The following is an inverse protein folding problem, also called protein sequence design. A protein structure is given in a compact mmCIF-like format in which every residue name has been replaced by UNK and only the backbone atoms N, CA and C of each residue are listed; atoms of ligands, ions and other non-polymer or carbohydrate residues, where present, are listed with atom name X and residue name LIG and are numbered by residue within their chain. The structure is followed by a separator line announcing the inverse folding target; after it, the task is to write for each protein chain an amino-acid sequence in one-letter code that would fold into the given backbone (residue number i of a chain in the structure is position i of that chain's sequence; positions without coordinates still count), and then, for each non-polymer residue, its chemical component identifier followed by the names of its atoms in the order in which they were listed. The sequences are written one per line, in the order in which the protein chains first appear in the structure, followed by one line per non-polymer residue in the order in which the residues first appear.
data_IF_344222595878
#
_entry.id   IF_344222595878
#
_cell.length_a   1.000
_cell.length_b   1.000
_cell.length_c   1.000
_cell.angle_alpha   90.00
_cell.angle_beta   90.00
_cell.angle_gamma   90.00
#
_symmetry.space_group_name_H-M   'P 1'
#
loop_
_entity.id
_entity.type
_entity.pdbx_description
1 polymer ?
#
# COMPACT_ATOMS: atom_id res chain seq x y z
N UNK A 1 10.91 -5.68 4.66
CA UNK A 1 10.09 -5.76 5.73
C UNK A 1 9.00 -4.90 6.65
N UNK A 2 9.80 -3.89 6.61
CA UNK A 2 8.63 -2.61 7.55
C UNK A 2 7.67 -2.10 6.71
N UNK A 3 7.72 -1.80 5.10
CA UNK A 3 6.82 -1.79 4.20
C UNK A 3 5.56 -2.44 4.03
N UNK A 4 6.10 -4.40 4.07
CA UNK A 4 5.22 -5.33 3.87
C UNK A 4 3.84 -5.48 5.03
N UNK A 5 4.81 -5.24 6.20
CA UNK A 5 4.28 -5.30 7.57
C UNK A 5 2.97 -3.88 7.73
N UNK A 6 3.16 -2.47 6.87
CA UNK A 6 2.90 -1.61 7.11
C UNK A 6 1.85 -2.01 6.19
N UNK A 7 1.99 -2.41 5.02
CA UNK A 7 0.78 -3.03 3.93
C UNK A 7 -0.11 -3.77 4.30
N UNK A 8 0.21 -4.75 4.95
CA UNK A 8 -0.51 -5.86 5.47
C UNK A 8 -1.49 -5.16 7.00
N UNK A 9 -0.72 -4.35 7.89
CA UNK A 9 -2.05 -4.07 8.66
C UNK A 9 -3.08 -3.03 7.94
N UNK A 10 -2.54 -2.12 6.61
CA UNK A 10 -3.11 -1.17 6.26
C UNK A 10 -4.39 -1.66 5.93
N UNK A 11 -4.17 -2.75 4.79
CA UNK A 11 -5.12 -4.60 3.98
C UNK A 11 -6.42 -4.90 5.42
N UNK A 12 -5.82 -4.62 6.36
CA UNK A 12 -6.46 -5.38 7.50
C UNK A 12 -7.35 -4.21 8.41
N UNK A 13 -6.76 -3.02 8.48
CA UNK A 13 -7.65 -1.66 8.84
C UNK A 13 -8.60 -1.79 8.05
N UNK A 14 -8.49 -1.79 6.65
CA UNK A 14 -9.48 -1.48 5.33
C UNK A 14 -10.66 -2.61 5.47
N UNK A 15 -10.27 -4.09 5.98
CA UNK A 15 -11.12 -4.59 6.21
C UNK A 15 -12.28 -4.87 7.01
N UNK A 16 -11.47 -4.64 8.79
CA UNK A 16 -12.35 -3.36 9.86
C UNK A 16 -12.89 -2.83 9.37
N UNK A 17 -12.73 -1.81 8.62
CA UNK A 17 -13.53 -0.45 8.51
C UNK A 17 -15.04 -0.77 7.40
N UNK A 18 -14.50 -1.70 6.03
CA UNK A 18 -15.24 -2.14 5.39
C UNK A 18 -16.59 -3.43 6.29
N UNK A 19 -16.10 -3.88 7.17
CA UNK A 19 -17.31 -4.22 7.99
C UNK A 19 -17.95 -3.66 9.05
N UNK A 20 -17.68 -2.61 9.52
CA UNK A 20 -17.54 -1.07 10.32
C UNK A 20 -19.34 -0.81 9.27
N UNK A 21 -19.11 -0.51 7.49
CA UNK A 21 -19.28 0.47 7.20
C UNK A 21 -20.30 -0.54 6.83
N UNK A 22 -20.62 -1.72 6.80
CA UNK A 22 -21.86 -2.40 6.46
C UNK A 22 -22.70 -2.86 7.46
N UNK A 23 -22.59 -2.89 9.08
CA UNK A 23 -23.04 -2.59 10.20
C UNK A 23 -23.63 -2.04 10.50
N UNK A 24 -23.03 -0.72 10.35
CA UNK A 24 -23.20 1.01 10.97
C UNK A 24 -23.43 1.73 9.73
N UNK A 25 -24.60 1.97 9.22
CA UNK A 25 -25.15 3.03 8.29
C UNK A 25 -23.57 3.79 8.20
N UNK A 26 -22.50 3.97 7.57
CA UNK A 26 -21.20 5.27 7.28
C UNK A 26 -21.13 6.39 8.23
N UNK A 27 -20.39 5.94 9.41
CA UNK A 27 -19.88 6.90 9.86
C UNK A 27 -18.62 7.85 8.38
N UNK A 28 -17.64 6.70 8.11
CA UNK A 28 -16.59 7.97 7.11
C UNK A 28 -16.31 6.71 5.94
N UNK A 29 -16.98 6.89 5.19
CA UNK A 29 -16.56 6.48 3.73
C UNK A 29 -15.60 6.98 3.45
N UNK A 30 -14.93 8.07 3.28
CA UNK A 30 -13.87 8.82 3.79
C UNK A 30 -12.36 7.42 4.00
N UNK A 31 -12.62 7.43 5.09
CA UNK A 31 -11.59 6.46 6.02
C UNK A 31 -11.04 4.89 5.09
N UNK A 32 -11.93 4.36 3.95
CA UNK A 32 -11.91 3.86 3.59
C UNK A 32 -11.24 4.01 1.90
N UNK A 33 -11.25 5.58 1.35
CA UNK A 33 -10.93 5.93 0.60
C UNK A 33 -9.37 6.15 1.25
N UNK A 34 -9.09 7.00 2.23
CA UNK A 34 -7.73 7.12 3.09
C UNK A 34 -6.76 5.87 3.21
N UNK A 35 -7.83 4.41 3.49
CA UNK A 35 -6.89 3.67 3.29
C UNK A 35 -6.20 3.20 2.17
N UNK A 36 -7.26 2.79 1.11
CA UNK A 36 -6.91 2.38 -0.37
C UNK A 36 -5.90 3.45 -0.65
N UNK A 37 -5.61 4.73 -0.54
CA UNK A 37 -4.70 5.91 -1.16
C UNK A 37 -3.39 5.45 -0.57
N UNK A 38 -3.37 5.02 0.78
CA UNK A 38 -2.38 4.56 1.76
C UNK A 38 -1.71 3.21 1.22
N UNK A 39 -2.39 2.29 1.09
CA UNK A 39 -2.16 0.98 0.21
C UNK A 39 -1.73 0.97 -1.10
N UNK A 40 -2.25 2.17 -1.80
CA UNK A 40 -1.53 2.26 -3.23
C UNK A 40 0.17 2.62 -3.57
N UNK A 41 0.39 3.38 -2.40
CA UNK A 41 1.31 4.62 -2.19
C UNK A 41 2.20 3.80 -1.47
N UNK A 42 1.77 2.61 -0.74
CA UNK A 42 3.47 1.45 -0.57
C UNK A 42 3.34 0.97 -1.61
N UNK A 43 2.66 0.38 -2.59
CA UNK A 43 3.26 -0.76 -3.23
C UNK A 43 4.02 0.47 -4.40
N UNK A 44 3.41 1.65 -4.83
CA UNK A 44 4.20 2.39 -5.50
C UNK A 44 5.63 2.67 -5.45
N UNK A 45 5.67 2.68 -3.80
CA UNK A 45 7.03 2.98 -3.37
C UNK A 45 7.95 1.85 -3.63
N UNK A 46 7.32 0.30 -3.25
CA UNK A 46 7.98 -0.92 -3.19
C UNK A 46 8.35 -0.85 -4.55
N UNK A 47 7.30 0.02 -5.78
CA UNK A 47 7.47 -0.80 -7.07
C UNK A 47 9.35 0.24 -7.54
N UNK A 48 9.02 1.42 -7.47
CA UNK A 48 10.10 2.63 -7.48
C UNK A 48 11.37 1.97 -7.09
N UNK A 49 11.39 0.89 -5.74
CA UNK A 49 12.89 0.58 -5.27
C UNK A 49 13.31 -0.41 -5.70
N UNK A 50 12.02 -1.25 -6.37
CA UNK A 50 12.14 -2.32 -7.06
C UNK A 50 12.66 -2.08 -8.47
N UNK A 51 12.29 -0.93 -9.50
CA UNK A 51 12.51 -0.82 -10.88
C UNK A 51 14.26 -0.05 -10.76
N UNK A 52 14.29 0.85 -9.42
CA UNK A 52 15.71 1.56 -8.96
C UNK A 52 16.72 0.35 -8.57
N UNK A 53 16.62 -0.95 -8.41
CA UNK A 53 17.02 -1.89 -8.51
C UNK A 53 17.77 -2.79 -9.93
N UNK A 54 16.61 -2.78 -10.20
CA UNK A 54 17.20 -3.16 -11.63
C UNK A 54 17.49 -2.16 -12.87
N UNK A 55 17.67 -1.14 -12.23
CA UNK A 55 18.01 0.07 -13.42
C UNK A 55 19.23 0.17 -13.26
N UNK A 56 20.15 -0.32 -11.60
CA UNK A 56 21.40 0.22 -11.24
C UNK A 56 21.75 -0.90 -11.67
N UNK A 57 21.23 -2.37 -11.08
CA UNK A 57 21.98 -3.88 -12.27
C UNK A 57 22.48 -3.65 -13.75
N UNK A 58 21.35 -2.69 -14.21
CA UNK A 58 21.28 -2.81 -15.72
C UNK A 58 22.43 -1.84 -15.76
N UNK A 59 22.81 -1.00 -15.32
CA UNK A 59 23.89 0.41 -15.55
C UNK A 59 25.19 -0.11 -15.13
N UNK A 60 24.97 -0.93 -14.35
CA UNK A 60 26.35 -2.24 -13.76
C UNK A 60 26.46 -3.20 -15.18
N UNK A 61 26.07 -3.48 -15.70
CA UNK A 61 25.94 -4.31 -16.68
C UNK A 61 26.28 -3.93 -18.32
N UNK A 62 26.58 -2.54 -18.25
CA UNK A 62 26.71 -1.73 -19.57
C UNK A 62 28.01 -1.41 -19.08
N UNK A 63 29.64 -1.60 -19.86
CA UNK A 63 31.17 -0.99 -19.53
C UNK A 63 31.47 0.16 -19.76
#
# INVERSE_FOLDING_TARGET
EQLDLLLKETQQNLFRLRLQSETERLEAPSEIVKAKREIARIKTILRLRQIERERSAATALTP
#
